data_IF_126081316395
#
_entry.id   IF_126081316395
#
_cell.length_a   1.000
_cell.length_b   1.000
_cell.length_c   1.000
_cell.angle_alpha   90.00
_cell.angle_beta   90.00
_cell.angle_gamma   90.00
#
_symmetry.space_group_name_H-M   'P 1'
#
loop_
_entity.id
_entity.type
_entity.pdbx_description
1 polymer ?
#
# COMPACT_ATOMS: atom_id res chain seq x y z
N UNK A 1 -16.88 13.38 -8.60
CA UNK A 1 -16.64 13.24 -7.28
C UNK A 1 -15.08 14.03 -7.35
N UNK A 2 -14.25 14.28 -6.22
CA UNK A 2 -13.12 14.82 -5.79
C UNK A 2 -12.37 12.86 -5.42
N UNK A 3 -11.13 12.77 -6.48
CA UNK A 3 -10.32 11.42 -5.88
C UNK A 3 -9.87 11.48 -4.95
N UNK A 4 -9.73 10.14 -4.52
CA UNK A 4 -8.78 9.96 -3.06
C UNK A 4 -7.54 10.11 -3.67
N UNK A 5 -6.65 10.57 -2.17
CA UNK A 5 -5.29 11.05 -2.64
C UNK A 5 -4.46 9.43 -2.03
N UNK A 6 -3.78 9.18 -3.19
CA UNK A 6 -2.60 8.06 -2.84
C UNK A 6 -1.43 8.85 -2.42
N UNK A 7 -0.69 8.17 -1.32
CA UNK A 7 0.38 8.17 -0.83
C UNK A 7 1.20 7.33 -0.96
N UNK A 8 2.32 6.62 -1.68
CA UNK A 8 3.05 5.64 -2.30
C UNK A 8 4.46 5.60 -0.98
N UNK A 9 4.88 4.72 -0.64
CA UNK A 9 6.05 4.54 0.37
C UNK A 9 6.63 3.30 -0.76
N UNK A 10 8.18 3.87 -0.98
CA UNK A 10 9.16 2.92 -1.87
C UNK A 10 8.57 3.30 -3.35
N UNK A 11 9.90 2.83 -3.74
CA UNK A 11 9.47 3.16 -5.41
C UNK A 11 9.88 1.77 -6.08
N UNK A 12 10.10 0.82 -5.65
CA UNK A 12 10.44 -0.40 -6.33
C UNK A 12 9.69 -0.98 -6.96
N UNK A 13 9.80 -2.23 -7.62
CA UNK A 13 9.04 -2.97 -8.94
C UNK A 13 7.65 -3.08 -8.06
N UNK A 14 7.37 -3.56 -7.09
CA UNK A 14 5.70 -4.02 -6.23
C UNK A 14 4.99 -2.21 -6.39
N UNK A 15 6.07 -1.42 -5.87
CA UNK A 15 5.51 0.07 -6.18
C UNK A 15 4.69 0.29 -7.72
N UNK A 16 5.50 0.00 -8.57
CA UNK A 16 5.12 0.76 -9.99
C UNK A 16 3.82 -0.63 -10.14
N UNK A 17 3.56 -1.55 -9.49
CA UNK A 17 2.42 -2.21 -9.98
C UNK A 17 1.37 -1.42 -9.40
N UNK A 18 1.43 -1.34 -7.44
CA UNK A 18 0.91 -0.82 -7.25
C UNK A 18 0.21 1.10 -7.90
N UNK A 19 1.37 1.48 -8.09
CA UNK A 19 1.16 2.98 -9.38
C UNK A 19 -0.02 2.52 -10.83
N UNK A 20 0.35 1.88 -11.33
CA UNK A 20 -0.47 1.23 -12.21
C UNK A 20 -2.32 0.89 -11.78
N UNK A 21 -2.20 0.29 -11.05
CA UNK A 21 -3.69 0.31 -10.10
C UNK A 21 -4.66 1.50 -9.72
N UNK A 22 -3.48 2.42 -9.06
CA UNK A 22 -4.10 3.17 -8.67
C UNK A 22 -4.32 4.39 -9.66
N UNK A 23 -3.67 4.06 -11.14
CA UNK A 23 -4.10 5.35 -11.97
C UNK A 23 -5.01 4.68 -12.87
N UNK A 24 -5.05 3.50 -13.09
CA UNK A 24 -6.44 2.87 -13.57
C UNK A 24 -7.48 2.97 -12.90
N UNK A 25 -7.89 3.35 -11.53
CA UNK A 25 -8.83 3.10 -10.85
C UNK A 25 -9.06 4.78 -11.34
N UNK A 26 -10.28 5.45 -11.48
CA UNK A 26 -11.07 6.51 -11.94
C UNK A 26 -11.51 7.31 -10.81
N UNK A 27 -11.06 6.60 -9.49
CA UNK A 27 -11.38 7.27 -8.06
C UNK A 27 -10.52 7.62 -7.95
N UNK A 28 -8.86 7.48 -8.10
CA UNK A 28 -7.95 7.64 -6.99
C UNK A 28 -6.93 8.10 -7.74
N UNK A 29 -5.76 9.37 -7.20
CA UNK A 29 -4.77 9.84 -8.05
C UNK A 29 -3.57 9.64 -7.05
N UNK A 30 -2.82 9.29 -7.66
CA UNK A 30 -1.24 9.08 -7.02
C UNK A 30 -0.90 10.85 -6.13
N UNK A 31 -0.89 11.30 -5.67
CA UNK A 31 -0.72 12.60 -4.79
C UNK A 31 0.82 12.82 -4.58
N UNK A 32 1.51 11.80 -4.08
CA UNK A 32 2.89 11.67 -3.04
C UNK A 32 3.56 10.39 -3.78
N UNK A 33 4.85 10.58 -3.29
CA UNK A 33 5.55 9.86 -3.34
C UNK A 33 7.04 9.78 -2.36
N UNK A 34 7.11 8.49 -1.72
CA UNK A 34 8.77 8.81 -0.85
C UNK A 34 9.26 7.16 -1.12
N UNK A 35 10.62 7.73 -1.36
CA UNK A 35 12.03 6.79 -1.18
C UNK A 35 13.40 7.44 -0.98
N UNK A 36 14.01 6.64 -0.31
CA UNK A 36 15.20 7.08 -0.07
C UNK A 36 16.46 7.04 -0.61
N UNK A 37 15.98 6.65 -2.22
CA UNK A 37 17.16 6.39 -3.30
C UNK A 37 16.49 7.36 -4.02
N UNK A 38 17.00 8.77 -4.46
CA UNK A 38 16.48 9.65 -5.57
C UNK A 38 16.25 9.59 -6.64
N UNK A 39 17.22 8.44 -7.30
CA UNK A 39 17.11 7.93 -8.66
C UNK A 39 15.74 6.85 -8.84
N UNK A 40 15.67 6.13 -8.10
CA UNK A 40 14.23 5.54 -8.22
C UNK A 40 13.20 6.26 -8.33
N UNK A 41 13.14 7.08 -7.11
CA UNK A 41 12.05 8.23 -6.34
C UNK A 41 11.75 8.56 -8.06
N UNK A 42 12.53 9.14 -8.21
CA UNK A 42 12.62 10.13 -9.44
C UNK A 42 12.24 9.15 -11.17
N UNK A 43 12.83 8.50 -11.24
CA UNK A 43 12.10 7.90 -12.46
C UNK A 43 10.23 7.31 -11.98
N UNK A 44 10.16 6.94 -10.49
CA UNK A 44 8.85 6.58 -10.29
C UNK A 44 7.89 7.95 -10.55
N UNK A 45 8.06 9.09 -10.34
CA UNK A 45 8.02 10.14 -10.30
C UNK A 45 7.46 10.90 -11.31
N UNK A 46 8.07 10.25 -11.97
CA UNK A 46 8.20 10.90 -13.79
C UNK A 46 7.14 10.04 -14.59
N UNK A 47 7.06 8.59 -14.13
CA UNK A 47 6.22 7.65 -14.76
C UNK A 47 4.76 7.49 -14.94
N UNK A 48 4.66 7.90 -13.26
CA UNK A 48 3.05 8.49 -12.61
C UNK A 48 2.73 10.14 -12.24
N UNK A 49 3.65 10.70 -13.07
CA UNK A 49 3.22 11.66 -12.89
C UNK A 49 3.43 12.47 -11.66
N UNK A 50 3.89 11.99 -10.67
CA UNK A 50 3.81 12.78 -9.53
C UNK A 50 4.27 13.78 -9.13
N UNK A 51 3.75 14.91 -8.22
CA UNK A 51 4.60 15.86 -8.05
C UNK A 51 5.26 16.30 -7.22
N UNK A 52 4.61 15.69 -5.78
CA UNK A 52 5.17 15.48 -4.47
C UNK A 52 6.38 14.21 -4.12
N UNK A 53 7.76 14.88 -4.08
CA UNK A 53 8.36 13.56 -3.77
C UNK A 53 9.08 13.90 -2.16
N UNK A 54 9.33 12.91 -1.67
CA UNK A 54 9.79 12.87 -0.49
C UNK A 54 10.97 12.00 -0.08
N UNK A 55 12.22 11.95 0.05
CA UNK A 55 13.39 11.29 0.47
C UNK A 55 12.76 10.40 2.08
N UNK A 56 12.08 10.81 2.70
CA UNK A 56 11.41 10.71 4.06
C UNK A 56 10.60 10.15 3.98
N UNK A 57 9.59 9.41 4.13
CA UNK A 57 7.91 8.77 4.08
C UNK A 57 7.45 9.51 5.33
N UNK A 58 8.41 10.20 6.31
CA UNK A 58 7.55 10.51 7.38
C UNK A 58 7.50 12.28 7.21
N UNK A 59 8.14 12.75 6.55
CA UNK A 59 7.33 14.04 5.55
C UNK A 59 6.94 14.19 5.05
N UNK A 60 6.73 13.37 4.15
CA UNK A 60 5.33 13.08 3.30
C UNK A 60 3.98 12.61 4.09
N UNK A 61 4.17 11.94 4.92
CA UNK A 61 2.88 11.33 6.20
C UNK A 61 2.63 12.98 6.89
N UNK A 62 3.50 13.90 7.26
CA UNK A 62 3.49 14.76 7.90
C UNK A 62 2.62 16.15 7.33
N UNK A 63 2.85 15.84 5.78
CA UNK A 63 2.92 17.33 4.77
C UNK A 63 1.59 17.01 3.84
N UNK A 64 1.42 15.82 3.86
CA UNK A 64 0.13 15.59 2.62
C UNK A 64 -1.27 14.84 3.50
N UNK A 65 -2.21 15.48 3.23
CA UNK A 65 -3.38 15.05 3.30
C UNK A 65 -4.04 13.64 2.69
N UNK A 66 -3.41 12.66 3.06
CA UNK A 66 -3.90 11.17 2.35
C UNK A 66 -4.82 10.40 2.73
N UNK A 67 -5.39 10.35 1.90
CA UNK A 67 -6.82 9.48 2.02
C UNK A 67 -6.25 7.81 2.05
N UNK A 68 -5.53 7.24 1.00
CA UNK A 68 -4.65 5.90 1.08
C UNK A 68 -3.47 6.05 0.98
N UNK A 69 -2.64 4.87 2.18
CA UNK A 69 -1.19 5.14 1.72
C UNK A 69 -0.89 3.53 1.46
N UNK A 70 -0.05 3.51 0.55
CA UNK A 70 0.48 2.61 0.16
C UNK A 70 1.91 1.80 0.34
N UNK A 71 2.31 0.73 1.15
CA UNK A 71 3.31 0.49 1.64
C UNK A 71 4.09 -0.40 0.98
N UNK A 72 4.96 -0.16 0.08
CA UNK A 72 6.03 -1.45 -1.20
C UNK A 72 6.79 -1.37 -0.54
N UNK A 73 7.32 -1.33 0.58
CA UNK A 73 9.23 -1.35 0.74
C UNK A 73 9.51 -2.78 1.05
N UNK A 74 10.32 -3.33 1.52
CA UNK A 74 11.04 -4.46 2.42
C UNK A 74 10.06 -4.76 3.19
N UNK A 75 10.17 -5.80 3.54
CA UNK A 75 9.39 -6.84 4.65
C UNK A 75 9.41 -6.61 5.91
N UNK A 76 11.37 -6.22 6.26
CA UNK A 76 11.37 -5.79 7.72
C UNK A 76 11.02 -4.23 8.00
N UNK A 77 10.55 -3.10 7.23
CA UNK A 77 9.97 -2.19 7.33
C UNK A 77 8.29 -2.34 7.14
N UNK A 78 8.04 -3.05 6.82
CA UNK A 78 6.42 -3.13 6.79
C UNK A 78 5.57 -2.69 8.34
N UNK A 79 6.16 -3.37 9.01
CA UNK A 79 5.23 -2.79 10.31
C UNK A 79 5.65 -1.38 10.93
N UNK A 80 7.02 -0.97 10.78
CA UNK A 80 7.29 0.17 11.27
C UNK A 80 6.43 1.39 10.00
N UNK A 81 6.65 1.22 8.84
CA UNK A 81 5.94 2.30 7.99
C UNK A 81 4.74 2.26 7.89
N UNK A 82 3.47 1.19 7.95
CA UNK A 82 2.50 0.69 8.32
C UNK A 82 1.82 1.05 9.82
N UNK A 83 2.37 1.11 11.27
CA UNK A 83 2.17 1.77 11.81
C UNK A 83 2.63 3.45 12.36
N UNK A 84 3.39 4.33 11.40
CA UNK A 84 3.45 4.95 10.84
C UNK A 84 2.42 6.07 9.83
N UNK A 85 1.67 5.52 9.01
CA UNK A 85 1.04 5.81 8.10
C UNK A 85 -0.26 5.80 8.70
N UNK A 86 -0.58 4.54 9.74
CA UNK A 86 -1.87 4.76 10.51
C UNK A 86 -1.87 5.62 11.49
N UNK A 87 -1.31 6.35 11.83
CA UNK A 87 -0.56 7.46 13.02
C UNK A 87 -1.20 8.99 12.18
N UNK A 88 -1.31 8.96 10.97
CA UNK A 88 -1.78 10.09 10.01
C UNK A 88 -2.90 9.66 9.41
N UNK A 89 -3.82 8.84 9.76
CA UNK A 89 -5.25 8.20 9.74
C UNK A 89 -5.73 8.34 8.46
N UNK A 90 -4.76 8.03 7.58
CA UNK A 90 -5.82 7.83 6.09
C UNK A 90 -6.54 7.00 6.08
N UNK A 91 -7.49 6.92 5.39
CA UNK A 91 -9.19 5.71 5.18
C UNK A 91 -8.56 4.05 4.98
N UNK A 92 -7.51 4.14 4.11
CA UNK A 92 -6.84 2.78 4.22
C UNK A 92 -5.21 2.74 4.18
N UNK A 93 -4.68 2.38 4.86
CA UNK A 93 -3.19 1.08 4.62
C UNK A 93 -3.33 0.34 3.60
N UNK A 94 -2.52 0.25 2.63
CA UNK A 94 -2.18 -1.33 2.04
C UNK A 94 -0.94 -1.13 1.78
N UNK A 95 -0.56 -2.76 2.67
CA UNK A 95 0.32 -2.87 2.99
C UNK A 95 0.62 -4.36 2.00
N UNK A 96 2.25 -4.34 1.22
CA UNK A 96 2.58 -5.58 0.73
C UNK A 96 2.81 -6.52 1.59
N UNK A 97 3.00 -7.84 1.04
CA UNK A 97 2.91 -9.34 1.67
C UNK A 97 4.33 -9.63 1.67
N UNK A 98 5.35 -10.70 2.57
CA UNK A 98 4.57 -10.59 3.93
C UNK A 98 4.01 -9.57 4.96
N UNK A 99 2.65 -9.39 5.51
CA UNK A 99 2.66 -8.36 6.11
C UNK A 99 3.48 -7.98 6.95
N UNK A 100 4.62 -8.81 8.23
CA UNK A 100 5.36 -8.67 8.93
C UNK A 100 6.44 -9.70 8.86
N UNK A 101 7.43 -9.82 9.26
CA UNK A 101 8.51 -10.70 9.68
C UNK A 101 8.38 -11.15 11.07
N UNK A 102 7.38 -10.84 11.89
CA UNK A 102 6.88 -11.70 13.42
C UNK A 102 5.65 -11.46 13.65
N UNK A 103 5.06 -12.30 14.91
CA UNK A 103 3.72 -12.19 14.85
C UNK A 103 3.54 -11.01 15.61
N UNK A 104 4.20 -10.74 16.02
CA UNK A 104 4.25 -9.28 17.07
C UNK A 104 4.07 -8.07 16.70
N UNK A 105 5.03 -7.99 15.72
CA UNK A 105 5.06 -7.08 14.62
C UNK A 105 3.33 -6.74 13.79
N UNK A 106 3.04 -7.96 12.81
CA UNK A 106 1.59 -7.54 12.40
C UNK A 106 0.45 -7.91 13.18
N UNK A 107 0.85 -8.10 15.06
CA UNK A 107 -0.42 -7.82 15.72
C UNK A 107 -0.44 -5.80 16.06
N UNK A 108 1.02 -5.65 16.12
CA UNK A 108 1.24 -4.26 16.39
C UNK A 108 0.46 -3.39 15.25
N UNK A 109 0.46 -3.46 13.79
CA UNK A 109 0.39 -3.28 12.96
C UNK A 109 -1.25 -2.88 13.12
N UNK A 110 -1.99 -4.55 13.04
CA UNK A 110 -3.58 -4.21 13.47
C UNK A 110 -4.16 -3.07 14.48
N UNK A 111 -3.04 -3.39 15.68
CA UNK A 111 -3.24 -2.21 16.68
C UNK A 111 -3.69 -0.64 16.09
N UNK A 112 -2.78 -0.67 15.76
CA UNK A 112 -2.42 0.73 15.33
C UNK A 112 -3.04 1.16 14.24
N UNK A 113 -3.65 0.61 13.47
CA UNK A 113 -4.77 0.85 12.50
C UNK A 113 -5.95 0.57 13.45
N UNK A 114 -6.51 -0.12 14.18
CA UNK A 114 -7.54 -0.07 14.70
C UNK A 114 -7.50 1.04 15.91
N UNK A 115 -6.50 1.65 16.53
CA UNK A 115 -6.53 2.75 17.68
C UNK A 115 -6.92 3.96 16.60
N UNK A 116 -6.49 3.95 15.64
CA UNK A 116 -6.90 5.44 14.48
C UNK A 116 -7.73 5.34 13.56
N UNK A 117 -8.60 4.42 13.83
CA UNK A 117 -10.28 4.08 12.66
C UNK A 117 -9.54 4.20 11.13
N UNK A 118 -8.33 3.44 10.86
CA UNK A 118 -7.53 2.57 9.32
C UNK A 118 -7.55 1.71 9.39
N UNK A 119 -8.52 1.60 8.01
CA UNK A 119 -8.31 0.12 7.60
C UNK A 119 -6.72 -0.13 6.93
N UNK A 120 -6.31 -1.89 7.47
CA UNK A 120 -5.77 -1.90 6.99
C UNK A 120 -6.08 -3.42 5.62
N UNK A 121 -5.49 -3.34 5.02
CA UNK A 121 -5.51 -4.34 4.00
C UNK A 121 -3.97 -4.74 3.54
N UNK A 122 -3.71 -5.83 3.05
CA UNK A 122 -2.62 -6.77 2.84
C UNK A 122 -2.71 -7.26 1.55
N UNK A 123 -1.79 -7.09 0.26
CA UNK A 123 -1.60 -7.22 -0.68
C UNK A 123 -1.79 -8.39 -1.05
N UNK A 124 -2.51 -9.28 -1.25
CA UNK A 124 -2.95 -10.99 -1.52
C UNK A 124 -3.47 -10.40 -2.92
N UNK A 125 -3.00 -9.79 -3.85
CA UNK A 125 -3.55 -10.21 -5.21
C UNK A 125 -3.90 -10.86 -5.83
N UNK A 126 -3.49 -12.15 -6.03
CA UNK A 126 -3.29 -13.61 -6.27
C UNK A 126 -4.99 -13.99 -6.02
N UNK A 127 -5.76 -13.25 -4.88
CA UNK A 127 -7.24 -14.26 -4.33
C UNK A 127 -8.16 -13.20 -5.35
N UNK A 128 -7.66 -12.49 -6.14
CA UNK A 128 -8.40 -11.69 -7.21
C UNK A 128 -8.26 -12.36 -8.61
N UNK A 129 -7.26 -13.11 -8.65
CA UNK A 129 -7.05 -13.85 -10.32
C UNK A 129 -8.05 -15.23 -10.32
N UNK A 130 -8.74 -15.12 -11.59
CA UNK A 130 -9.47 -15.81 -12.14
C UNK A 130 -9.68 -17.30 -11.90
N UNK A 131 -8.31 -18.04 -12.07
CA UNK A 131 -7.86 -19.15 -11.84
C UNK A 131 -7.82 -19.35 -10.54
N UNK A 132 -7.90 -18.50 -9.37
CA UNK A 132 -7.72 -18.54 -7.90
C UNK A 132 -9.29 -18.83 -7.58
N UNK A 133 -9.75 -17.97 -8.05
CA UNK A 133 -11.38 -17.71 -7.71
C UNK A 133 -12.36 -19.13 -8.57
N UNK A 134 -11.65 -19.53 -9.32
CA UNK A 134 -11.92 -20.98 -9.92
C UNK A 134 -11.79 -21.88 -9.04
N UNK A 135 -10.34 -22.46 -8.15
CA UNK A 135 -10.25 -23.32 -7.73
C UNK A 135 -11.24 -23.05 -6.05
N UNK A 136 -10.95 -21.98 -5.70
CA UNK A 136 -12.27 -21.86 -4.30
C UNK A 136 -13.20 -22.28 -4.85
N UNK A 137 -14.22 -22.06 -5.87
CA UNK A 137 -15.22 -22.51 -6.31
C UNK A 137 -15.30 -24.24 -6.40
N UNK A 138 -14.45 -24.59 -7.11
CA UNK A 138 -14.61 -26.12 -7.06
C UNK A 138 -14.11 -26.82 -5.58
N UNK A 139 -13.51 -26.32 -4.95
CA UNK A 139 -13.57 -26.36 -3.15
C UNK A 139 -14.92 -26.36 -2.99
N UNK A 140 -15.54 -25.55 -2.90
CA UNK A 140 -16.47 -25.37 -2.12
C UNK A 140 -18.06 -26.02 -2.73
N UNK A 141 -17.70 -26.45 -3.98
CA UNK A 141 -18.81 -27.33 -4.59
C UNK A 141 -18.32 -28.71 -4.69
N UNK A 142 -17.07 -29.43 -3.71
CA UNK A 142 -17.03 -30.76 -3.76
C UNK A 142 -16.58 -31.43 -4.62
N UNK A 143 -16.23 -30.44 -6.10
CA UNK A 143 -15.37 -31.15 -6.69
C UNK A 143 -13.74 -31.40 -6.77
N UNK A 144 -13.39 -31.10 -5.55
CA UNK A 144 -11.68 -31.64 -5.35
C UNK A 144 -11.95 -31.33 -3.66
N UNK A 145 -11.34 -32.02 -3.09
CA UNK A 145 -11.59 -32.58 -1.65
C UNK A 145 -10.44 -31.94 -0.87
#
# INVERSE_FOLDING_TARGET
MAKYRVGVIASGRIAREHGRGWTQCEHTEIVAIADSHPEALSSYASDFNVKATYLDYREMMAKEDLDIVSVCSWDPQHAEMTIAAAAGKPKVVVCEKPMAISLGEGEAMIIACERNDVRLAIGHQRRFYSSWEEGRRLIADGAIG
#
